data_IF_672415921393
#
_entry.id   IF_672415921393
#
_cell.length_a   1.000
_cell.length_b   1.000
_cell.length_c   1.000
_cell.angle_alpha   90.00
_cell.angle_beta   90.00
_cell.angle_gamma   90.00
#
_symmetry.space_group_name_H-M   'P 1'
#
loop_
_entity.id
_entity.type
_entity.pdbx_description
1 polymer ?
#
# COMPACT_ATOMS: atom_id res chain seq x y z
N UNK A 1 14.12 8.85 -7.23
CA UNK A 1 13.65 9.53 -8.37
C UNK A 1 13.81 10.77 -7.34
N UNK A 2 13.81 12.03 -7.69
CA UNK A 2 13.05 13.33 -6.72
C UNK A 2 12.14 13.75 -7.31
N UNK A 3 11.31 14.20 -6.90
CA UNK A 3 10.13 14.98 -7.03
C UNK A 3 10.19 16.82 -6.61
N UNK A 4 9.52 17.37 -7.62
CA UNK A 4 9.92 18.68 -7.51
C UNK A 4 8.42 19.24 -7.06
N UNK A 5 8.32 20.27 -6.97
CA UNK A 5 7.27 21.08 -6.32
C UNK A 5 7.63 22.31 -6.89
N UNK A 6 7.19 22.87 -7.82
CA UNK A 6 7.21 24.23 -8.38
C UNK A 6 5.97 24.88 -7.92
N UNK A 7 6.23 26.26 -7.42
CA UNK A 7 4.51 27.31 -7.26
C UNK A 7 5.13 28.65 -7.79
N UNK A 8 4.06 29.09 -8.84
CA UNK A 8 4.21 30.39 -9.58
C UNK A 8 2.67 30.92 -9.21
N UNK A 9 2.93 32.14 -9.59
CA UNK A 9 1.19 33.02 -8.96
C UNK A 9 0.65 32.57 -9.18
N UNK A 10 0.35 31.63 -10.79
CA UNK A 10 -0.80 31.22 -11.37
C UNK A 10 -0.77 29.59 -11.55
N UNK A 11 0.36 29.03 -11.45
CA UNK A 11 0.40 27.42 -11.39
C UNK A 11 1.19 26.77 -10.69
N UNK A 12 1.17 25.60 -10.36
CA UNK A 12 1.97 24.39 -9.67
C UNK A 12 2.01 23.66 -10.62
N UNK A 13 3.76 23.13 -11.19
CA UNK A 13 3.39 21.99 -11.45
C UNK A 13 4.39 20.78 -10.46
N UNK A 14 3.82 19.62 -10.49
CA UNK A 14 4.05 18.62 -9.56
C UNK A 14 5.49 17.73 -11.41
N UNK A 15 6.05 17.96 -10.55
CA UNK A 15 7.70 17.07 -11.55
C UNK A 15 8.59 15.85 -10.96
N UNK A 16 9.19 14.86 -11.76
CA UNK A 16 10.00 14.03 -11.48
C UNK A 16 10.78 14.34 -12.34
N UNK A 17 12.27 14.19 -11.17
CA UNK A 17 13.55 14.20 -12.05
C UNK A 17 13.57 12.67 -12.54
N UNK A 18 14.41 12.91 -13.60
CA UNK A 18 14.82 11.91 -14.46
C UNK A 18 16.00 11.46 -13.95
N UNK A 19 16.78 10.28 -13.31
CA UNK A 19 18.08 10.11 -12.81
C UNK A 19 18.70 11.07 -12.50
N UNK A 20 20.26 10.78 -13.18
CA UNK A 20 21.17 11.95 -12.80
C UNK A 20 21.36 13.47 -13.75
N UNK A 21 19.96 13.18 -14.93
CA UNK A 21 19.58 14.39 -15.35
C UNK A 21 19.20 15.43 -14.98
N UNK A 22 19.10 16.56 -15.60
CA UNK A 22 18.61 18.03 -15.03
C UNK A 22 17.00 18.24 -15.84
N UNK A 23 17.08 17.06 -16.63
CA UNK A 23 15.56 17.39 -16.78
C UNK A 23 13.85 16.86 -15.92
N UNK A 24 13.67 17.75 -16.57
CA UNK A 24 12.04 17.39 -14.61
C UNK A 24 11.16 16.76 -16.11
N UNK A 25 10.40 16.12 -15.77
CA UNK A 25 9.15 15.93 -16.31
C UNK A 25 8.00 15.63 -15.28
N UNK A 26 6.82 16.02 -15.96
CA UNK A 26 5.32 15.72 -15.70
C UNK A 26 5.34 14.57 -15.11
N UNK A 27 4.12 14.36 -14.12
CA UNK A 27 4.26 13.16 -13.07
C UNK A 27 2.55 12.46 -14.35
N UNK A 28 3.49 11.31 -14.94
CA UNK A 28 3.23 11.21 -16.22
C UNK A 28 1.87 9.57 -15.56
N UNK A 29 2.12 9.32 -14.61
CA UNK A 29 0.86 7.96 -14.31
C UNK A 29 0.14 8.27 -13.66
N UNK A 30 -0.09 8.76 -12.80
CA UNK A 30 -1.02 9.63 -11.98
C UNK A 30 -2.42 10.13 -13.04
N UNK A 31 -1.49 10.90 -14.06
CA UNK A 31 -2.75 11.21 -15.57
C UNK A 31 -3.23 10.53 -15.88
N UNK A 32 -3.20 9.11 -15.90
CA UNK A 32 -3.19 7.94 -16.95
C UNK A 32 -4.18 7.01 -16.10
N UNK A 33 -4.23 7.00 -14.90
CA UNK A 33 -5.06 6.22 -14.11
C UNK A 33 -6.37 6.68 -13.59
N UNK A 34 -7.06 5.28 -13.93
CA UNK A 34 -8.19 5.61 -12.75
C UNK A 34 -8.58 4.82 -12.10
N UNK A 35 -8.69 5.02 -10.62
CA UNK A 35 -8.19 4.61 -9.33
C UNK A 35 -10.04 5.07 -8.78
N UNK A 36 -11.15 4.62 -9.63
CA UNK A 36 -12.60 4.79 -9.39
C UNK A 36 -13.01 5.85 -7.83
N UNK A 37 -13.01 5.69 -7.21
CA UNK A 37 -13.18 6.78 -6.25
C UNK A 37 -11.91 7.84 -5.10
N UNK A 38 -10.86 7.07 -5.61
CA UNK A 38 -9.54 7.31 -5.19
C UNK A 38 -9.22 8.73 -5.74
N UNK A 39 -8.55 9.82 -5.45
CA UNK A 39 -8.04 10.74 -5.67
C UNK A 39 -7.06 11.47 -4.97
N UNK A 40 -6.12 12.11 -4.98
CA UNK A 40 -4.77 12.23 -4.69
C UNK A 40 -5.76 13.75 -3.87
N UNK A 41 -5.46 14.04 -2.64
CA UNK A 41 -6.05 15.05 -1.95
C UNK A 41 -4.86 16.13 -1.68
N UNK A 42 -3.72 15.74 -1.88
CA UNK A 42 -2.70 16.46 -1.99
C UNK A 42 -1.36 16.36 -2.82
N UNK A 43 -0.08 16.81 -2.53
CA UNK A 43 0.92 16.56 -3.53
C UNK A 43 1.93 15.77 -3.01
N UNK A 44 1.73 14.98 -1.61
CA UNK A 44 2.28 14.14 -1.10
C UNK A 44 1.94 12.53 -1.99
N UNK A 45 0.30 12.89 -2.08
CA UNK A 45 -0.06 11.57 -2.41
C UNK A 45 -0.53 11.35 -3.52
N UNK A 46 -0.28 12.59 -4.50
CA UNK A 46 0.23 12.96 -5.98
C UNK A 46 1.22 11.91 -6.24
N UNK A 47 2.58 12.18 -5.57
CA UNK A 47 3.83 12.05 -5.66
C UNK A 47 3.71 10.16 -5.30
N UNK A 48 2.98 9.98 -4.61
CA UNK A 48 2.66 8.71 -4.51
C UNK A 48 1.93 7.67 -5.22
N UNK A 49 1.40 8.23 -5.76
CA UNK A 49 0.40 7.29 -6.29
C UNK A 49 1.27 7.13 -7.96
N UNK A 50 2.19 8.25 -8.67
CA UNK A 50 2.71 8.55 -9.48
C UNK A 50 4.10 7.47 -9.31
N UNK A 51 4.44 7.05 -8.44
CA UNK A 51 5.04 5.86 -7.70
C UNK A 51 4.43 4.70 -8.00
N UNK A 52 3.52 4.84 -7.17
CA UNK A 52 2.89 3.20 -7.48
C UNK A 52 2.50 2.75 -8.49
N UNK A 53 2.04 3.74 -9.33
CA UNK A 53 1.62 3.60 -10.58
C UNK A 53 2.65 3.08 -12.01
N UNK A 54 4.17 3.37 -11.49
CA UNK A 54 4.97 3.28 -12.64
C UNK A 54 5.78 2.02 -12.26
N UNK A 55 5.23 1.36 -13.55
CA UNK A 55 6.26 -0.28 -13.52
C UNK A 55 7.73 -0.19 -13.34
N UNK A 56 8.15 0.76 -13.49
CA UNK A 56 9.63 0.61 -13.39
C UNK A 56 10.22 0.49 -12.38
N UNK A 57 9.33 1.25 -11.26
CA UNK A 57 9.88 1.27 -9.96
C UNK A 57 9.39 0.11 -9.41
N UNK A 58 10.12 -1.05 -9.04
CA UNK A 58 9.62 -2.18 -8.54
C UNK A 58 9.73 -2.49 -6.82
N UNK A 59 10.05 -1.29 -6.32
CA UNK A 59 9.97 -1.10 -4.23
C UNK A 59 9.31 0.42 -4.20
N UNK A 60 8.50 0.66 -3.24
CA UNK A 60 7.66 1.81 -2.92
C UNK A 60 8.11 1.37 -1.32
N UNK A 61 8.12 2.74 -0.78
CA UNK A 61 7.84 2.88 0.62
C UNK A 61 6.95 4.15 0.57
N UNK A 62 6.20 3.82 1.45
CA UNK A 62 4.78 4.99 2.19
C UNK A 62 5.10 5.20 3.82
N UNK A 63 5.89 5.90 4.22
CA UNK A 63 6.16 5.94 4.89
C UNK A 63 4.92 7.85 5.83
N UNK A 64 4.15 7.81 6.84
CA UNK A 64 3.75 8.78 7.37
C UNK A 64 2.85 8.52 8.52
N UNK A 65 2.38 9.83 8.80
CA UNK A 65 1.34 9.32 10.00
C UNK A 65 0.22 8.50 9.53
N UNK A 66 0.03 7.75 10.99
CA UNK A 66 -1.95 7.30 10.62
C UNK A 66 -3.00 7.98 9.71
N UNK A 67 -3.27 7.71 9.17
CA UNK A 67 -4.78 8.13 8.51
C UNK A 67 -4.24 9.11 7.42
N UNK A 68 -2.97 8.91 6.85
CA UNK A 68 -2.52 9.79 5.47
C UNK A 68 -2.96 9.54 4.17
N UNK A 69 -3.76 7.90 4.63
CA UNK A 69 -4.06 6.85 3.36
C UNK A 69 -3.15 6.15 2.73
N UNK A 70 -1.84 5.54 3.34
CA UNK A 70 -1.16 4.89 2.38
C UNK A 70 -1.53 3.45 2.33
N UNK A 71 -1.83 2.79 2.49
CA UNK A 71 -2.79 1.68 2.80
C UNK A 71 -3.63 1.58 1.25
N UNK A 72 -4.58 2.81 1.35
CA UNK A 72 -5.57 3.09 0.73
C UNK A 72 -4.97 3.40 -0.91
N UNK A 73 -3.92 4.11 -1.10
CA UNK A 73 -3.20 4.48 -1.92
C UNK A 73 -2.62 2.90 -2.55
N UNK A 74 -1.98 2.57 -1.63
CA UNK A 74 -1.54 1.34 -1.84
C UNK A 74 -2.17 0.55 -2.70
N UNK A 75 -3.16 -0.04 -2.13
CA UNK A 75 -4.31 -0.91 -2.64
C UNK A 75 -5.35 -0.66 -3.59
N UNK A 76 -5.61 0.87 -3.71
CA UNK A 76 -6.14 1.30 -5.20
C UNK A 76 -4.96 0.89 -6.35
N UNK A 77 -4.00 1.58 -6.16
CA UNK A 77 -3.15 1.37 -7.23
C UNK A 77 -2.68 0.14 -7.58
N UNK A 78 -2.42 -0.87 -6.92
CA UNK A 78 -2.66 -2.63 -6.59
C UNK A 78 -3.94 -2.99 -7.37
N UNK A 79 -4.83 -2.57 -6.69
CA UNK A 79 -5.99 -2.98 -7.64
C UNK A 79 -6.28 -2.73 -9.19
N UNK A 80 -6.20 -1.37 -9.09
CA UNK A 80 -5.87 -1.06 -10.90
C UNK A 80 -4.56 -1.62 -11.57
N UNK A 81 -3.80 -1.87 -11.03
CA UNK A 81 -2.89 -2.87 -12.22
C UNK A 81 -2.94 -4.39 -12.10
N UNK A 82 -3.53 -4.93 -11.49
CA UNK A 82 -4.09 -5.86 -11.49
C UNK A 82 -5.57 -6.29 -12.53
N UNK A 83 -6.63 -5.65 -11.96
CA UNK A 83 -7.75 -5.58 -12.44
C UNK A 83 -8.28 -5.01 -13.70
N UNK A 84 -7.26 -3.32 -13.75
CA UNK A 84 -7.90 -2.92 -15.21
C UNK A 84 -6.46 -2.77 -16.05
N UNK A 85 -5.70 -2.60 -15.77
CA UNK A 85 -4.18 -2.64 -16.49
C UNK A 85 -3.45 -3.95 -16.67
N UNK A 86 -3.47 -5.01 -16.20
CA UNK A 86 -3.11 -6.74 -15.88
C UNK A 86 -2.15 -6.59 -15.90
N UNK A 87 -1.36 -5.63 -15.82
CA UNK A 87 0.29 -5.66 -15.53
C UNK A 87 1.02 -6.40 -14.29
N UNK A 88 -0.03 -6.87 -13.29
CA UNK A 88 0.45 -8.03 -12.57
C UNK A 88 -0.43 -9.03 -11.98
N UNK A 89 -0.23 -10.28 -12.32
CA UNK A 89 -1.64 -11.35 -12.01
C UNK A 89 -2.40 -11.17 -10.61
N UNK A 90 -1.65 -10.83 -9.84
CA UNK A 90 -2.70 -10.31 -8.21
C UNK A 90 -2.40 -9.58 -7.53
N UNK A 91 -3.00 -8.92 -6.91
CA UNK A 91 -2.46 -8.23 -5.64
C UNK A 91 -2.56 -9.54 -4.53
N UNK A 92 -1.11 -9.15 -3.68
CA UNK A 92 -1.06 -9.78 -2.33
C UNK A 92 -0.92 -8.79 -1.67
N UNK A 93 -1.80 -8.72 -0.27
CA UNK A 93 -1.79 -7.66 0.79
C UNK A 93 -1.07 -8.84 2.61
N UNK A 94 -0.15 -8.07 2.94
CA UNK A 94 0.06 -9.06 4.11
C UNK A 94 -0.08 -7.87 4.85
N UNK A 95 0.18 -8.32 6.17
CA UNK A 95 0.43 -7.41 7.37
C UNK A 95 1.19 -8.19 8.66
N UNK A 96 2.00 -8.02 9.38
CA UNK A 96 2.23 -8.50 10.66
C UNK A 96 1.20 -9.22 11.60
N UNK A 97 1.47 -10.32 11.82
CA UNK A 97 0.17 -10.08 13.44
C UNK A 97 0.73 -9.71 14.52
N UNK A 98 0.11 -8.72 14.86
CA UNK A 98 0.09 -8.13 16.29
C UNK A 98 -0.28 -8.81 17.37
N UNK A 99 0.40 -9.38 18.03
CA UNK A 99 0.12 -10.38 19.27
C UNK A 99 -0.30 -9.25 20.22
N UNK A 100 -1.56 -9.17 20.43
CA UNK A 100 -2.11 -8.72 21.33
C UNK A 100 -1.89 -9.60 22.84
N UNK A 101 -1.34 -9.83 23.66
CA UNK A 101 -0.94 -10.21 24.45
C UNK A 101 -1.06 -11.85 24.75
N UNK A 102 -1.94 -12.53 23.45
CA UNK A 102 -2.39 -14.18 23.33
C UNK A 102 -1.86 -14.82 22.04
N UNK A 103 -1.37 -15.07 21.94
CA UNK A 103 -0.92 -16.03 20.78
C UNK A 103 -2.09 -16.80 20.20
N UNK A 104 -2.36 -16.15 18.69
CA UNK A 104 -3.66 -16.56 17.54
C UNK A 104 -4.30 -18.17 17.93
N UNK A 105 -3.08 -18.80 18.22
CA UNK A 105 -3.11 -20.26 18.53
C UNK A 105 -4.42 -20.39 19.69
N UNK A 106 -4.40 -19.53 20.59
CA UNK A 106 -5.46 -20.14 21.79
C UNK A 106 -6.53 -19.79 21.20
N UNK A 107 -7.44 -18.80 20.42
CA UNK A 107 -8.49 -17.94 19.69
C UNK A 107 -9.00 -19.59 19.08
N UNK A 108 -10.38 -20.14 19.45
CA UNK A 108 -11.53 -21.21 19.11
C UNK A 108 -11.40 -20.48 17.72
N UNK A 109 -11.83 -21.28 16.78
CA UNK A 109 -12.14 -20.73 15.60
C UNK A 109 -11.17 -21.46 14.50
N UNK A 110 -11.49 -21.42 12.83
CA UNK A 110 -10.91 -21.31 12.10
C UNK A 110 -9.58 -20.59 11.78
N UNK A 111 -8.56 -20.33 11.16
CA UNK A 111 -7.30 -19.53 10.48
C UNK A 111 -7.97 -18.51 10.36
N UNK A 112 -9.47 -18.35 9.40
CA UNK A 112 -9.34 -17.05 8.58
C UNK A 112 -10.83 -16.61 9.50
N UNK A 113 -11.12 -16.95 10.66
CA UNK A 113 -12.24 -16.39 11.52
C UNK A 113 -11.24 -16.03 12.74
N UNK A 114 -10.01 -16.45 12.79
CA UNK A 114 -8.88 -15.97 14.02
C UNK A 114 -8.49 -14.70 13.35
N UNK A 115 -8.30 -14.61 11.78
CA UNK A 115 -7.74 -13.07 10.77
C UNK A 115 -8.38 -12.09 10.71
N UNK A 116 -9.87 -12.74 10.84
CA UNK A 116 -11.22 -11.62 10.18
C UNK A 116 -10.84 -10.18 11.35
N UNK A 117 -10.54 -10.38 12.11
CA UNK A 117 -10.35 -8.80 12.70
C UNK A 117 -9.49 -7.66 12.80
N UNK A 118 -8.39 -8.55 12.31
CA UNK A 118 -6.74 -8.29 11.63
C UNK A 118 -6.81 -7.88 10.34
N UNK A 119 -7.68 -8.45 9.36
CA UNK A 119 -8.10 -8.44 8.08
C UNK A 119 -8.69 -6.85 7.77
N UNK A 120 -10.16 -6.67 8.79
CA UNK A 120 -11.03 -5.95 8.53
C UNK A 120 -10.57 -4.63 8.36
N UNK A 121 -9.37 -3.96 8.81
CA UNK A 121 -9.36 -2.60 7.47
C UNK A 121 -8.61 -2.56 6.13
N UNK A 122 -8.28 -3.93 6.16
CA UNK A 122 -7.78 -4.06 4.28
C UNK A 122 -8.73 -3.77 3.66
N UNK A 123 -10.26 -4.59 4.52
CA UNK A 123 -11.67 -5.29 4.04
C UNK A 123 -12.34 -3.95 3.20
N UNK A 124 -12.23 -3.17 4.91
CA UNK A 124 -12.75 -1.96 4.59
C UNK A 124 -12.44 -0.85 3.65
N UNK A 125 -10.83 -0.72 3.27
CA UNK A 125 -10.42 0.05 2.02
C UNK A 125 -10.64 -0.87 0.54
N UNK A 126 -10.40 -2.09 0.40
CA UNK A 126 -11.21 -2.34 -0.88
C UNK A 126 -13.13 -2.01 -0.94
N UNK A 127 -13.63 -2.26 0.41
CA UNK A 127 -14.98 -1.90 0.07
C UNK A 127 -15.46 -0.20 -0.55
N UNK A 128 -14.53 0.74 0.10
CA UNK A 128 -13.94 1.91 -0.13
C UNK A 128 -13.69 2.24 -1.43
N UNK A 129 -12.78 1.34 -2.21
CA UNK A 129 -12.31 1.82 -3.30
C UNK A 129 -13.59 1.52 -4.47
N UNK A 130 -13.95 0.45 -4.10
CA UNK A 130 -14.72 -0.37 -5.04
C UNK A 130 -16.17 0.06 -5.04
N UNK A 131 -17.06 1.00 -3.84
CA UNK A 131 -17.79 1.52 -3.52
C UNK A 131 -19.36 0.49 -3.06
N UNK A 132 -18.48 -0.99 -2.46
CA UNK A 132 -19.74 -1.82 -2.21
C UNK A 132 -19.70 -0.99 0.05
N UNK A 133 -19.29 0.02 0.41
CA UNK A 133 -19.46 0.74 1.71
C UNK A 133 -20.75 0.73 1.94
N UNK A 134 -21.86 0.34 2.84
CA UNK A 134 -22.60 0.34 3.08
C UNK A 134 -22.94 1.87 3.63
N UNK A 135 -23.44 3.12 3.13
CA UNK A 135 -23.06 4.57 3.70
C UNK A 135 -23.48 5.63 2.94
N UNK A 136 -23.16 5.67 1.67
CA UNK A 136 -22.73 6.99 0.97
C UNK A 136 -23.73 7.01 -0.19
N UNK A 137 -25.38 6.22 -0.14
CA UNK A 137 -26.06 6.05 -1.51
C UNK A 137 -26.82 7.87 -0.66
N UNK A 138 -26.85 8.63 -2.36
CA UNK A 138 -27.47 9.66 -2.76
C UNK A 138 -29.38 9.05 -2.79
N UNK A 139 -29.93 9.59 -1.74
CA UNK A 139 -31.41 9.30 -2.11
C UNK A 139 -32.03 8.78 -3.38
N UNK A 140 -31.40 9.23 -4.16
CA UNK A 140 -31.33 8.88 -5.56
C UNK A 140 -31.58 7.92 -6.39
N UNK A 141 -30.64 6.75 -5.32
CA UNK A 141 -30.35 5.41 -5.86
C UNK A 141 -31.18 3.90 -5.38
N UNK A 142 -31.91 4.33 -3.99
CA UNK A 142 -32.77 3.69 -3.56
C UNK A 142 -33.50 2.78 -4.47
N UNK A 143 -33.92 3.14 -5.29
CA UNK A 143 -35.42 2.37 -6.24
C UNK A 143 -34.44 1.54 -6.82
N UNK A 144 -33.58 1.50 -7.33
CA UNK A 144 -33.56 -0.20 -8.12
C UNK A 144 -32.40 -1.07 -7.89
N UNK A 145 -31.86 -1.14 -5.88
CA UNK A 145 -31.03 -2.16 -5.94
C UNK A 145 -31.70 -3.31 -4.87
N UNK A 146 -32.15 -4.02 -5.29
CA UNK A 146 -32.48 -5.53 -5.04
C UNK A 146 -31.35 -5.86 -5.16
N UNK A 147 -30.26 -5.25 -5.06
CA UNK A 147 -29.06 -6.34 -5.12
C UNK A 147 -28.63 -6.66 -3.89
N UNK A 148 -28.42 -7.72 -3.24
CA UNK A 148 -27.49 -7.76 -1.97
C UNK A 148 -26.05 -6.89 -1.74
N UNK A 149 -25.84 -6.97 -0.96
CA UNK A 149 -24.32 -5.89 -0.42
C UNK A 149 -23.46 -7.01 -1.42
N UNK A 150 -23.23 -6.15 -2.42
CA UNK A 150 -22.14 -7.06 -3.41
C UNK A 150 -20.38 -7.30 -2.61
N UNK A 151 -19.92 -7.87 -2.13
CA UNK A 151 -18.77 -8.44 -1.07
C UNK A 151 -17.56 -8.31 -1.82
N UNK A 152 -17.20 -7.08 -2.86
CA UNK A 152 -16.40 -7.09 -3.57
C UNK A 152 -14.90 -7.61 -3.39
N UNK A 153 -14.60 -7.62 -1.96
CA UNK A 153 -13.66 -8.19 -1.55
C UNK A 153 -13.73 -9.82 -2.15
N UNK A 154 -15.07 -10.98 -1.20
CA UNK A 154 -15.33 -12.11 -1.32
C UNK A 154 -15.40 -11.91 -3.47
N UNK A 155 -15.72 -11.41 -4.29
CA UNK A 155 -15.79 -11.61 -5.55
C UNK A 155 -14.02 -11.44 -6.32
N UNK A 156 -13.22 -10.69 -5.40
CA UNK A 156 -12.17 -10.49 -5.84
C UNK A 156 -10.93 -11.34 -5.81
N UNK A 157 -11.26 -12.33 -4.28
CA UNK A 157 -10.69 -13.47 -4.52
C UNK A 157 -10.68 -14.29 -5.03
N UNK A 158 -12.47 -14.69 -5.33
CA UNK A 158 -12.99 -15.52 -6.24
C UNK A 158 -12.48 -15.78 -7.17
N UNK A 159 -11.92 -14.40 -7.87
CA UNK A 159 -11.64 -14.21 -9.31
C UNK A 159 -9.86 -14.34 -9.20
N UNK A 160 -9.75 -14.83 -8.35
CA UNK A 160 -7.84 -14.82 -8.20
C UNK A 160 -6.86 -13.47 -8.09
N UNK A 161 -7.86 -12.64 -8.26
CA UNK A 161 -7.42 -11.04 -8.65
C UNK A 161 -6.58 -10.47 -7.11
N UNK A 162 -7.03 -10.81 -5.97
CA UNK A 162 -7.17 -10.57 -4.53
C UNK A 162 -6.53 -12.15 -4.05
N UNK A 163 -5.61 -11.38 -3.03
CA UNK A 163 -5.36 -12.52 -1.53
C UNK A 163 -4.58 -11.87 -0.50
N UNK A 164 -4.65 -12.29 0.25
CA UNK A 164 -4.36 -11.68 2.19
C UNK A 164 -3.94 -12.95 2.90
N UNK A 165 -2.72 -12.65 3.07
CA UNK A 165 -1.80 -13.88 3.73
C UNK A 165 -1.33 -12.83 4.84
N UNK A 166 -1.14 -13.66 6.09
CA UNK A 166 -0.29 -13.46 6.61
C UNK A 166 1.20 -13.83 6.57
N UNK A 167 2.34 -12.99 6.83
CA UNK A 167 3.48 -12.70 6.83
C UNK A 167 4.06 -14.25 7.06
N UNK A 168 3.70 -15.05 7.75
CA UNK A 168 4.20 -16.25 7.84
C UNK A 168 4.03 -16.81 7.15
N UNK A 169 2.83 -16.86 6.02
CA UNK A 169 3.15 -17.88 4.87
C UNK A 169 3.39 -17.60 3.82
N UNK A 170 4.28 -16.32 3.42
CA UNK A 170 5.64 -15.95 2.62
C UNK A 170 6.27 -16.59 2.47
N UNK A 171 6.54 -17.29 3.97
CA UNK A 171 8.00 -17.92 3.84
C UNK A 171 8.09 -19.22 2.84
N UNK A 172 9.21 -19.05 2.28
CA UNK A 172 9.48 -20.26 1.73
C UNK A 172 8.81 -20.36 0.45
N UNK A 173 7.95 -19.66 -0.50
CA UNK A 173 7.98 -19.53 -1.55
C UNK A 173 8.23 -18.10 -2.47
N UNK A 174 8.78 -18.20 -3.80
CA UNK A 174 8.81 -17.13 -4.78
C UNK A 174 7.76 -16.32 -5.41
N UNK A 175 7.50 -15.50 -5.02
CA UNK A 175 6.32 -14.34 -5.12
C UNK A 175 6.36 -13.47 -7.11
N UNK A 176 6.68 -14.27 -7.82
CA UNK A 176 6.69 -13.63 -9.17
C UNK A 176 5.40 -12.62 -9.88
N UNK A 177 6.01 -11.70 -10.91
CA UNK A 177 4.55 -11.36 -11.10
C UNK A 177 3.51 -10.59 -10.45
N UNK A 178 3.74 -10.39 -9.29
CA UNK A 178 2.41 -10.06 -8.23
C UNK A 178 2.81 -8.65 -7.82
N UNK A 179 1.37 -7.82 -7.12
CA UNK A 179 1.62 -6.37 -6.26
C UNK A 179 1.37 -6.73 -4.98
N UNK A 180 2.67 -6.81 -4.76
CA UNK A 180 2.72 -6.89 -2.85
C UNK A 180 2.50 -5.66 -2.29
N UNK A 181 1.99 -5.84 -1.21
CA UNK A 181 1.62 -4.36 -0.42
C UNK A 181 2.02 -5.32 0.88
N UNK A 182 2.84 -4.57 1.61
CA UNK A 182 3.45 -5.32 3.17
C UNK A 182 2.85 -3.70 3.84
N UNK A 183 1.09 -4.26 4.48
CA UNK A 183 0.95 -2.96 5.47
C UNK A 183 1.88 -3.13 6.78
N UNK A 184 1.90 -2.22 7.67
CA UNK A 184 1.96 -2.15 9.13
C UNK A 184 3.56 -2.30 9.29
N UNK A 185 4.44 -2.12 8.21
CA UNK A 185 5.52 -2.70 8.10
C UNK A 185 6.72 -2.22 9.48
N UNK A 186 6.33 -1.29 10.17
CA UNK A 186 6.81 -0.98 11.29
C UNK A 186 7.12 -1.67 12.38
N UNK A 187 6.24 -2.66 12.56
CA UNK A 187 5.68 -3.88 13.22
C UNK A 187 6.84 -5.30 13.08
N UNK A 188 7.42 -5.17 11.92
CA UNK A 188 8.32 -5.75 11.56
C UNK A 188 9.90 -5.65 12.19
N UNK A 189 10.25 -6.62 12.28
CA UNK A 189 12.12 -6.76 12.21
C UNK A 189 12.54 -6.93 11.09
N UNK A 190 14.10 -5.86 10.95
CA UNK A 190 14.55 -5.94 9.77
C UNK A 190 15.40 -7.52 9.14
N UNK A 191 15.15 -8.49 10.05
CA UNK A 191 14.99 -9.87 9.26
C UNK A 191 13.38 -9.98 8.56
N UNK A 192 12.98 -9.96 8.98
CA UNK A 192 11.21 -10.22 8.33
C UNK A 192 11.28 -9.19 6.90
N UNK A 193 11.56 -7.96 7.13
CA UNK A 193 11.23 -7.21 5.63
C UNK A 193 12.77 -7.79 4.98
N UNK A 194 13.86 -8.08 5.55
CA UNK A 194 15.20 -8.38 4.78
C UNK A 194 14.37 -10.09 3.80
N UNK A 195 13.68 -11.18 4.90
CA UNK A 195 12.75 -12.35 4.06
C UNK A 195 11.96 -11.89 3.13
N UNK A 196 11.28 -10.92 3.38
CA UNK A 196 10.16 -10.47 2.43
C UNK A 196 10.99 -10.08 0.84
N UNK A 197 11.78 -9.03 0.96
CA UNK A 197 12.36 -8.51 -0.07
C UNK A 197 12.96 -9.90 -1.02
N UNK A 198 13.79 -10.49 -0.18
CA UNK A 198 14.48 -11.86 -0.92
C UNK A 198 13.50 -13.05 -1.35
N UNK A 199 12.26 -12.54 -1.50
CA UNK A 199 11.12 -13.26 -2.07
C UNK A 199 10.75 -12.85 -3.05
N UNK A 200 10.94 -11.84 -2.85
CA UNK A 200 10.45 -10.76 -4.68
C UNK A 200 11.10 -11.79 -5.91
N UNK A 201 10.21 -11.45 -6.51
CA UNK A 201 10.72 -12.84 -7.71
C UNK A 201 10.45 -11.53 -8.95
N UNK A 202 10.95 -12.13 -9.96
CA UNK A 202 10.89 -11.29 -11.54
C UNK A 202 9.43 -10.57 -11.61
N UNK A 203 9.42 -9.31 -12.23
CA UNK A 203 8.10 -8.76 -12.34
C UNK A 203 7.37 -8.38 -11.27
N UNK A 204 7.49 -8.62 -10.27
CA UNK A 204 6.98 -8.43 -8.83
C UNK A 204 7.01 -6.94 -8.31
N UNK A 205 6.11 -5.89 -7.88
CA UNK A 205 6.51 -4.69 -6.95
C UNK A 205 5.97 -5.05 -5.53
N UNK A 206 7.14 -4.13 -5.03
CA UNK A 206 6.35 -3.92 -3.47
C UNK A 206 6.42 -2.97 -2.90
N UNK A 207 5.35 -2.50 -1.71
CA UNK A 207 4.89 -1.71 -1.32
C UNK A 207 4.69 -1.87 0.02
N UNK A 208 5.78 -1.65 1.04
CA UNK A 208 5.88 -1.09 2.38
C UNK A 208 4.87 -0.01 2.73
N UNK A 209 4.31 0.17 3.96
CA UNK A 209 3.51 1.45 4.28
C UNK A 209 3.46 0.66 6.20
N UNK A 210 3.33 2.28 6.63
CA UNK A 210 3.77 2.40 7.97
C UNK A 210 3.97 3.45 8.49
N UNK A 211 4.07 3.38 9.71
CA UNK A 211 4.25 4.83 11.06
C UNK A 211 5.43 4.18 11.54
N UNK A 212 6.55 4.59 11.67
CA UNK A 212 7.39 4.64 12.52
C UNK A 212 7.27 4.96 13.74
N UNK A 213 6.26 5.69 14.17
CA UNK A 213 6.02 5.82 15.45
C UNK A 213 4.84 5.32 16.34
N UNK A 214 4.13 4.88 15.28
CA UNK A 214 3.16 3.36 16.04
C UNK A 214 3.42 1.96 15.95
N UNK A 215 4.67 2.01 16.88
CA UNK A 215 4.84 0.10 16.75
C UNK A 215 4.29 -0.02 18.02
N UNK A 216 3.56 -1.55 17.23
CA UNK A 216 3.02 -2.09 18.59
C UNK A 216 3.55 -3.64 19.06
N UNK A 217 5.17 -3.98 18.25
CA UNK A 217 5.74 -5.08 18.38
C UNK A 217 6.97 -4.51 19.42
N UNK A 218 6.92 -5.57 20.83
CA UNK A 218 7.42 -4.66 22.04
C UNK A 218 8.71 -5.88 21.31
N UNK A 219 9.41 -5.78 20.80
CA UNK A 219 10.44 -6.16 20.12
C UNK A 219 11.55 -5.38 19.38
N UNK A 220 11.22 -4.47 18.75
CA UNK A 220 11.23 -3.25 17.93
C UNK A 220 10.88 -1.27 18.22
N UNK A 221 11.71 -0.68 18.20
CA UNK A 221 11.27 0.41 18.00
C UNK A 221 11.39 1.50 16.96
N UNK A 222 11.51 3.21 16.92
CA UNK A 222 11.62 3.43 15.98
C UNK A 222 12.84 3.73 15.17
N UNK A 223 13.76 3.47 15.36
CA UNK A 223 14.80 3.43 14.90
C UNK A 223 15.30 2.01 14.36
N UNK A 224 14.95 1.02 15.15
CA UNK A 224 15.43 -0.63 14.92
C UNK A 224 14.32 -1.34 14.35
N UNK A 225 13.15 -1.07 14.02
CA UNK A 225 12.36 -1.31 13.47
C UNK A 225 12.22 -1.86 11.58
N UNK A 226 12.04 -2.94 10.89
CA UNK A 226 12.01 -3.19 9.53
C UNK A 226 12.10 -2.54 8.88
N UNK A 227 10.74 -1.30 9.00
CA UNK A 227 10.44 -0.09 7.72
C UNK A 227 11.71 0.74 7.69
N UNK A 228 12.18 1.19 9.08
CA UNK A 228 12.79 2.24 9.04
C UNK A 228 14.64 1.49 8.63
N UNK A 229 14.59 0.28 9.41
CA UNK A 229 16.06 -0.66 8.68
C UNK A 229 16.24 -0.09 6.66
N UNK A 230 14.74 -0.49 5.81
CA UNK A 230 14.48 -0.64 4.73
C UNK A 230 14.90 0.69 4.23
N UNK A 231 14.54 2.03 4.52
CA UNK A 231 14.43 3.43 4.08
C UNK A 231 16.07 3.30 4.08
N UNK A 232 16.91 2.92 5.45
CA UNK A 232 17.98 3.68 5.50
C UNK A 232 18.97 2.92 4.39
N UNK A 233 18.59 1.42 3.95
CA UNK A 233 19.56 0.57 3.65
C UNK A 233 19.49 0.51 1.89
N UNK A 234 17.87 1.23 1.75
CA UNK A 234 17.97 1.93 0.17
C UNK A 234 17.99 3.19 -0.09
N UNK A 235 18.66 3.83 0.84
CA UNK A 235 18.57 5.50 0.95
C UNK A 235 19.37 6.17 -0.52
N UNK A 236 20.45 4.90 -0.88
CA UNK A 236 20.84 5.41 -1.82
C UNK A 236 20.52 4.79 -3.28
N UNK A 237 19.14 3.94 -3.42
CA UNK A 237 19.03 3.52 -4.43
C UNK A 237 17.18 4.09 -4.85
N UNK A 238 17.04 4.87 -5.13
CA UNK A 238 16.17 6.05 -4.82
C UNK A 238 14.59 5.70 -4.06
N UNK A 239 14.98 6.34 -2.96
CA UNK A 239 13.38 5.98 -1.75
C UNK A 239 13.29 7.76 -1.62
N UNK A 240 11.82 7.98 -2.13
CA UNK A 240 11.11 9.09 -1.74
C UNK A 240 10.74 8.84 -0.08
N UNK A 241 11.30 9.57 0.64
CA UNK A 241 10.89 9.92 2.12
C UNK A 241 9.84 11.31 2.45
N UNK A 242 9.07 11.49 2.43
CA UNK A 242 8.63 12.93 2.65
C UNK A 242 9.30 13.73 3.82
N UNK A 243 9.41 14.59 3.97
CA UNK A 243 10.30 15.38 4.50
C UNK A 243 9.42 15.49 6.40
N UNK A 244 10.04 14.94 7.11
CA UNK A 244 10.03 15.45 8.43
C UNK A 244 9.26 16.74 8.79
N UNK A 245 8.09 16.60 9.73
CA UNK A 245 7.78 18.52 10.10
C UNK A 245 9.19 18.89 10.71
N UNK A 246 10.12 18.24 11.23
CA UNK A 246 10.98 19.06 11.67
C UNK A 246 12.36 19.24 10.77
N UNK A 247 11.85 19.26 9.56
CA UNK A 247 12.63 19.19 8.43
C UNK A 247 12.59 20.47 8.00
N UNK A 248 11.79 21.47 8.12
CA UNK A 248 11.11 22.63 7.29
C UNK A 248 11.15 23.68 8.54
N UNK A 249 12.08 24.00 9.62
CA UNK A 249 12.55 24.70 10.84
C UNK A 249 13.92 25.58 9.78
#
# INVERSE_FOLDING_TARGET
VVLVYERNDSHTLLARRQGNSNSLEPLHWLNRAHLGRIKARNREQSFALDLLLDPSVALVTLVGKAGTGKTLLAIAAGLHQVADTHHYARLLVTRPPISLGKDIGYLPGTLEEKLGPWMKPIIDNIDFITGSSPGEDSEQTKKQRHREPRNAWADLQGMGLLEVEAINTIRGRSIPQQFLVVDEAQNLTPLEVKTIVTRVGEGTKVVFTGDPYQIDNPYVDAESNGLTWLVEKLKDCLLYTSPSPRDIT
#
